data_IF_352236803565
#
_entry.id   IF_352236803565
#
_cell.length_a   1.000
_cell.length_b   1.000
_cell.length_c   1.000
_cell.angle_alpha   90.00
_cell.angle_beta   90.00
_cell.angle_gamma   90.00
#
_symmetry.space_group_name_H-M   'P 1'
#
loop_
_entity.id
_entity.type
_entity.pdbx_description
1 polymer ?
#
# COMPACT_ATOMS: atom_id res chain seq x y z
N UNK A 1 -7.83 -24.21 -3.03
CA UNK A 1 -7.96 -23.27 -2.42
C UNK A 1 -6.78 -22.46 -2.69
N UNK A 2 -7.02 -21.52 -3.00
CA UNK A 2 -5.81 -19.59 -3.67
C UNK A 2 -6.14 -19.02 -2.43
N UNK A 3 -5.04 -19.16 -1.39
CA UNK A 3 -5.21 -17.88 -0.54
C UNK A 3 -5.14 -16.83 -1.21
N UNK A 4 -6.01 -15.93 -0.37
CA UNK A 4 -6.04 -14.58 -0.54
C UNK A 4 -5.11 -13.72 0.82
N UNK A 5 -3.71 -13.09 -0.07
CA UNK A 5 -2.82 -12.46 0.64
C UNK A 5 -3.16 -11.05 0.78
N UNK A 6 -3.35 -10.33 1.94
CA UNK A 6 -3.54 -9.23 2.27
C UNK A 6 -2.61 -8.14 1.75
N UNK A 7 -1.51 -8.23 1.73
CA UNK A 7 -0.42 -7.82 1.70
C UNK A 7 1.23 -8.44 1.98
N UNK A 8 2.15 -7.97 2.30
CA UNK A 8 2.93 -8.34 2.07
C UNK A 8 4.18 -7.81 3.13
N UNK A 9 4.74 -8.00 4.04
CA UNK A 9 5.89 -6.94 5.03
C UNK A 9 7.25 -7.46 4.52
N UNK A 10 7.99 -6.92 3.99
CA UNK A 10 9.37 -6.68 3.64
C UNK A 10 10.08 -6.17 4.70
N UNK A 11 11.07 -7.15 5.20
CA UNK A 11 11.86 -7.02 6.20
C UNK A 11 13.77 -6.80 5.89
N UNK A 12 14.29 -5.74 6.04
CA UNK A 12 15.63 -5.24 5.29
C UNK A 12 16.43 -6.18 6.82
N UNK A 13 17.68 -6.77 5.78
CA UNK A 13 18.91 -6.92 6.68
C UNK A 13 19.63 -6.39 7.55
N UNK A 14 19.56 -4.70 6.33
CA UNK A 14 20.36 -3.51 7.64
C UNK A 14 19.55 -2.40 7.13
N UNK A 15 19.81 -1.55 8.25
CA UNK A 15 18.78 -0.34 8.19
C UNK A 15 19.42 0.20 6.41
N UNK A 16 18.48 0.89 5.91
CA UNK A 16 18.99 1.77 4.62
C UNK A 16 18.83 3.19 4.91
N UNK A 17 19.91 3.74 4.18
CA UNK A 17 19.35 5.24 4.00
C UNK A 17 18.33 5.74 3.42
N UNK A 18 17.77 6.96 3.54
CA UNK A 18 16.17 7.60 2.72
C UNK A 18 16.15 7.05 1.17
N UNK A 19 17.44 7.77 0.72
CA UNK A 19 17.56 7.78 -0.76
C UNK A 19 17.75 6.64 -1.11
N UNK A 20 18.24 5.70 -0.33
CA UNK A 20 18.56 4.31 -1.09
C UNK A 20 17.11 3.54 -0.93
N UNK A 21 16.35 3.93 0.12
CA UNK A 21 14.89 3.74 0.32
C UNK A 21 14.13 3.78 -0.61
N UNK A 22 13.89 5.07 -0.88
CA UNK A 22 13.45 5.64 -2.24
C UNK A 22 13.05 4.98 -3.48
N UNK A 23 14.44 4.17 -3.79
CA UNK A 23 14.77 3.66 -5.08
C UNK A 23 13.97 2.25 -4.80
N UNK A 24 13.83 1.93 -3.53
CA UNK A 24 13.16 0.27 -3.43
C UNK A 24 11.91 0.57 -3.48
N UNK A 25 11.54 1.52 -2.77
CA UNK A 25 10.05 2.14 -2.98
C UNK A 25 8.96 2.23 -4.29
N UNK A 26 9.92 2.91 -5.05
CA UNK A 26 9.26 3.17 -6.16
C UNK A 26 9.60 2.21 -6.98
N UNK A 27 10.37 1.11 -6.71
CA UNK A 27 10.89 -0.11 -7.51
C UNK A 27 9.72 -1.44 -7.38
N UNK A 28 9.08 -0.86 -5.88
CA UNK A 28 7.71 -2.10 -5.26
C UNK A 28 6.62 -1.53 -6.33
N UNK A 29 6.08 0.30 -6.19
CA UNK A 29 5.23 0.44 -6.95
C UNK A 29 5.08 -0.07 -8.50
N UNK A 30 6.04 -0.42 -9.33
CA UNK A 30 6.10 -0.96 -10.59
C UNK A 30 4.79 -2.34 -10.24
N UNK A 31 4.74 -2.80 -9.25
CA UNK A 31 4.09 -4.32 -9.13
C UNK A 31 2.90 -3.93 -9.07
N UNK A 32 2.62 -4.93 -10.31
CA UNK A 32 0.73 -5.19 -10.05
C UNK A 32 0.09 -5.22 -8.78
N UNK A 33 -1.06 -4.50 -8.93
CA UNK A 33 -2.33 -4.34 -7.17
C UNK A 33 -1.15 -4.30 -6.36
N UNK A 34 -0.21 -3.32 -6.10
CA UNK A 34 0.17 -2.43 -5.43
C UNK A 34 -0.45 -1.46 -5.13
N UNK A 35 -1.27 -1.38 -4.09
CA UNK A 35 -1.92 -0.23 -3.15
C UNK A 35 -1.23 1.10 -2.95
N UNK A 36 0.08 1.01 -1.99
CA UNK A 36 1.15 1.71 -1.43
C UNK A 36 2.03 1.03 -1.20
N UNK A 37 3.45 1.64 -0.94
CA UNK A 37 4.49 1.30 -0.37
C UNK A 37 5.38 2.13 0.53
N UNK A 38 5.36 1.86 1.75
CA UNK A 38 5.64 2.91 3.01
C UNK A 38 6.72 2.41 3.77
N UNK A 39 7.72 2.75 4.45
CA UNK A 39 8.51 2.33 5.69
C UNK A 39 7.70 2.34 6.46
N UNK A 40 7.45 0.70 7.50
CA UNK A 40 7.01 0.46 8.20
C UNK A 40 7.59 1.74 9.87
N UNK A 41 6.94 2.73 10.26
CA UNK A 41 7.15 3.41 11.35
C UNK A 41 6.67 2.70 12.78
N UNK A 42 5.85 1.73 12.56
CA UNK A 42 5.35 1.11 13.80
C UNK A 42 5.19 -0.31 13.61
N UNK A 43 3.40 -0.76 14.40
CA UNK A 43 3.02 -1.61 14.27
C UNK A 43 2.24 -2.10 12.43
N UNK A 44 2.98 -2.97 11.95
CA UNK A 44 2.65 -3.60 10.52
C UNK A 44 0.90 -3.62 10.42
N UNK A 45 0.17 -4.08 11.30
CA UNK A 45 -0.88 -4.82 11.02
C UNK A 45 -1.85 -3.36 10.95
N UNK A 46 -1.59 -2.64 11.87
CA UNK A 46 -2.44 -1.33 12.01
C UNK A 46 -2.61 -0.14 10.92
N UNK A 47 -0.62 -0.24 10.43
CA UNK A 47 -0.77 0.57 9.08
C UNK A 47 -1.39 -0.12 7.82
N UNK A 48 -1.25 -1.94 7.96
CA UNK A 48 -2.30 -2.69 6.70
C UNK A 48 -3.34 -2.18 6.78
N UNK A 49 -4.09 -2.33 7.91
CA UNK A 49 -5.61 -1.28 8.16
C UNK A 49 -6.21 -0.01 7.64
N UNK A 50 -5.11 0.78 8.26
CA UNK A 50 -5.38 2.34 7.98
C UNK A 50 -5.38 2.47 6.49
N UNK A 51 -4.05 1.78 5.39
CA UNK A 51 -4.21 1.90 3.94
C UNK A 51 -5.63 1.38 3.71
N UNK A 52 -5.89 0.26 3.90
CA UNK A 52 -7.28 -0.28 3.25
C UNK A 52 -8.35 0.34 3.75
N UNK A 53 -8.49 0.99 4.35
CA UNK A 53 -9.51 1.90 5.17
C UNK A 53 -9.69 3.13 4.14
N UNK A 54 -8.58 3.96 4.15
CA UNK A 54 -8.24 4.86 3.24
C UNK A 54 -8.33 4.44 1.84
N UNK A 55 -7.89 3.62 1.33
CA UNK A 55 -8.53 3.37 -0.24
C UNK A 55 -9.83 3.18 -0.49
N UNK A 56 -10.68 2.07 0.85
CA UNK A 56 -11.77 1.63 0.37
C UNK A 56 -12.54 3.21 0.36
N UNK A 57 -12.00 4.45 1.45
CA UNK A 57 -13.08 5.45 1.67
C UNK A 57 -12.68 6.37 0.12
N UNK A 58 -11.84 6.61 -0.15
CA UNK A 58 -11.42 7.28 -1.28
C UNK A 58 -11.79 6.52 -2.72
N UNK A 59 -11.91 5.08 -2.80
CA UNK A 59 -13.01 4.58 -3.53
C UNK A 59 -14.77 4.63 -3.61
N UNK A 60 -15.10 4.87 -2.31
CA UNK A 60 -16.58 5.24 -2.50
C UNK A 60 -16.42 6.83 -2.79
N UNK A 61 -15.36 7.92 -2.28
CA UNK A 61 -15.72 8.95 -2.48
C UNK A 61 -15.79 9.48 -4.08
N UNK A 62 -14.58 8.51 -4.77
CA UNK A 62 -14.69 8.81 -5.70
C UNK A 62 -15.59 8.25 -6.97
N UNK A 63 -16.37 7.39 -6.07
CA UNK A 63 -17.71 6.90 -7.19
C UNK A 63 -18.93 7.56 -6.92
N UNK A 64 -18.98 8.66 -5.28
CA UNK A 64 -19.94 9.13 -4.85
C UNK A 64 -19.66 10.90 -6.05
N UNK A 65 -18.95 11.47 -6.12
CA UNK A 65 -18.26 12.48 -6.87
C UNK A 65 -17.85 12.21 -8.39
N UNK A 66 -18.04 11.20 -8.98
CA UNK A 66 -18.02 10.44 -10.14
C UNK A 66 -19.63 9.85 -10.69
N UNK A 67 -20.02 10.07 -10.19
CA UNK A 67 -21.59 9.03 -10.46
C UNK A 67 -21.72 8.46 -11.54
N UNK A 68 -22.14 7.25 -11.31
CA UNK A 68 -22.54 6.32 -12.37
C UNK A 68 -23.08 7.08 -13.68
N UNK A 69 -22.41 6.96 -14.45
CA UNK A 69 -23.02 8.09 -15.60
C UNK A 69 -22.31 7.97 -17.02
N UNK A 70 -22.25 7.13 -17.80
CA UNK A 70 -23.07 6.09 -18.63
C UNK A 70 -22.56 4.50 -18.94
#
# INVERSE_FOLDING_TARGET
MTDRHAGYVIVLSEDLREDDAQAMIDAFKLFRSVLTVEPIKGNPEIQIATHRARAEIEKKLWKALHGEGS
#
